data_IF_591932787526
#
_entry.id   IF_591932787526
#
_cell.length_a   1.000
_cell.length_b   1.000
_cell.length_c   1.000
_cell.angle_alpha   90.00
_cell.angle_beta   90.00
_cell.angle_gamma   90.00
#
_symmetry.space_group_name_H-M   'P 1'
#
loop_
_entity.id
_entity.type
_entity.pdbx_description
1 polymer ?
#
# COMPACT_ATOMS: atom_id res chain seq x y z
N UNK A 1 1.20 -16.99 4.33
CA UNK A 1 2.19 -16.32 4.96
C UNK A 1 2.09 -15.03 4.42
N UNK A 2 2.22 -14.16 5.37
CA UNK A 2 2.53 -12.67 4.99
C UNK A 2 3.88 -11.99 4.88
N UNK A 3 4.18 -10.78 4.02
CA UNK A 3 5.55 -10.56 4.71
C UNK A 3 5.17 -9.56 5.55
N UNK A 4 6.03 -8.84 6.72
CA UNK A 4 5.91 -8.01 7.78
C UNK A 4 6.70 -7.12 7.61
N UNK A 5 6.64 -6.06 8.44
CA UNK A 5 7.64 -5.12 8.68
C UNK A 5 8.57 -5.74 9.34
N UNK A 6 8.62 -6.69 10.51
CA UNK A 6 9.71 -7.53 11.23
C UNK A 6 10.16 -8.29 10.50
N UNK A 7 9.92 -8.82 9.34
CA UNK A 7 10.33 -9.60 8.13
C UNK A 7 11.44 -8.83 7.71
N UNK A 8 11.20 -7.83 6.99
CA UNK A 8 11.89 -6.92 6.88
C UNK A 8 13.15 -6.28 7.44
N UNK A 9 13.06 -5.48 8.61
CA UNK A 9 14.01 -5.41 9.44
C UNK A 9 14.67 -6.65 9.15
N UNK A 10 14.60 -7.89 9.56
CA UNK A 10 15.26 -9.12 9.84
C UNK A 10 16.23 -9.09 8.89
N UNK A 11 15.38 -8.95 7.56
CA UNK A 11 16.42 -8.74 6.30
C UNK A 11 17.65 -8.10 6.38
N UNK A 12 17.29 -6.54 6.97
CA UNK A 12 17.84 -5.42 6.43
C UNK A 12 19.13 -5.80 8.05
N UNK A 13 19.05 -6.46 8.97
CA UNK A 13 19.93 -7.14 10.11
C UNK A 13 20.64 -7.74 9.59
N UNK A 14 20.64 -9.22 8.97
CA UNK A 14 21.03 -10.08 8.18
C UNK A 14 22.09 -9.44 6.64
N UNK A 15 21.26 -8.82 6.06
CA UNK A 15 21.89 -8.71 4.54
C UNK A 15 23.08 -7.11 4.99
N UNK A 16 22.37 -6.38 5.81
CA UNK A 16 23.20 -5.35 5.58
C UNK A 16 23.83 -4.73 6.67
N UNK A 17 24.16 -5.46 7.47
CA UNK A 17 25.11 -5.82 9.11
C UNK A 17 24.29 -4.31 9.80
N UNK A 18 23.01 -3.94 9.51
CA UNK A 18 22.21 -2.32 10.43
C UNK A 18 22.13 -3.65 11.73
N UNK A 19 22.30 -2.79 12.77
CA UNK A 19 21.64 -3.76 14.50
C UNK A 19 20.62 -3.33 14.38
N UNK A 20 19.93 -4.35 15.46
CA UNK A 20 18.22 -4.74 14.90
C UNK A 20 17.76 -3.65 15.30
N UNK A 21 18.07 -2.50 15.84
CA UNK A 21 16.85 -1.25 16.19
C UNK A 21 17.22 -0.55 15.28
N UNK A 22 18.61 -0.22 14.48
CA UNK A 22 18.53 0.78 13.40
C UNK A 22 17.97 -0.06 12.03
N UNK A 23 17.92 -1.34 11.99
CA UNK A 23 17.08 -1.93 10.64
C UNK A 23 15.48 -1.80 11.43
N UNK A 24 14.84 -2.02 12.21
CA UNK A 24 13.39 -1.54 12.93
C UNK A 24 13.15 -0.03 12.89
N UNK A 25 14.01 0.57 12.38
CA UNK A 25 13.64 2.14 12.57
C UNK A 25 14.23 2.59 11.05
N UNK A 26 14.44 2.00 10.23
CA UNK A 26 15.08 2.19 9.08
C UNK A 26 13.42 1.65 8.08
N UNK A 27 13.01 0.79 8.55
CA UNK A 27 11.57 0.17 7.74
C UNK A 27 10.52 1.29 8.26
N UNK A 28 10.46 1.53 9.74
CA UNK A 28 9.75 2.47 10.07
C UNK A 28 9.64 3.80 9.32
N UNK A 29 10.65 4.08 9.49
CA UNK A 29 10.92 5.06 8.55
C UNK A 29 10.51 5.42 7.06
N UNK A 30 10.72 4.38 6.21
CA UNK A 30 10.24 4.42 4.79
C UNK A 30 8.95 4.14 4.70
N UNK A 31 8.55 3.37 5.50
CA UNK A 31 6.71 3.47 5.79
C UNK A 31 5.88 4.93 5.87
N UNK A 32 6.79 5.43 7.32
CA UNK A 32 6.45 6.87 7.07
C UNK A 32 6.12 7.89 5.97
N UNK A 33 7.45 7.99 5.78
CA UNK A 33 7.59 8.66 4.41
C UNK A 33 6.46 8.34 3.48
N UNK A 34 6.07 7.21 3.02
CA UNK A 34 5.13 7.35 2.17
C UNK A 34 3.80 7.77 2.68
N UNK A 35 3.38 7.18 4.09
CA UNK A 35 1.99 7.58 4.37
C UNK A 35 2.34 9.26 4.46
N UNK A 36 3.01 10.35 4.87
CA UNK A 36 2.87 11.54 5.44
C UNK A 36 2.91 12.29 3.60
N UNK A 37 4.07 11.26 2.86
CA UNK A 37 3.40 12.02 1.53
C UNK A 37 2.03 12.10 0.69
N UNK A 38 1.43 10.54 0.79
CA UNK A 38 0.22 10.45 0.66
C UNK A 38 -1.15 11.40 1.59
N UNK A 39 -1.12 11.39 2.94
CA UNK A 39 -1.34 12.65 3.69
C UNK A 39 -1.62 14.14 3.47
N UNK A 40 -0.48 14.62 2.49
CA UNK A 40 -0.46 15.97 1.98
C UNK A 40 -0.76 15.95 0.74
N UNK A 41 -1.75 14.54 -0.08
CA UNK A 41 -1.87 14.80 -1.14
C UNK A 41 -0.97 14.21 -2.59
N UNK A 42 -0.06 14.30 -2.17
CA UNK A 42 1.54 13.80 -2.63
C UNK A 42 0.79 12.32 -3.88
N UNK A 43 1.41 12.04 -4.55
CA UNK A 43 1.24 10.38 -5.13
C UNK A 43 2.46 10.06 -4.82
N UNK A 44 3.26 8.45 -4.37
CA UNK A 44 4.01 7.92 -4.64
C UNK A 44 4.21 7.28 -5.59
N UNK A 45 5.69 7.33 -6.26
CA UNK A 45 6.20 6.01 -7.31
C UNK A 45 7.02 5.59 -7.10
N UNK A 46 7.18 4.07 -6.62
CA UNK A 46 7.84 3.81 -6.40
C UNK A 46 8.48 2.27 -7.92
N UNK A 47 9.35 3.29 -8.58
CA UNK A 47 10.13 2.60 -9.60
C UNK A 47 9.73 0.96 -9.61
N UNK A 48 9.91 0.03 -10.39
CA UNK A 48 9.69 -0.80 -10.44
C UNK A 48 8.67 -1.64 -9.50
N UNK A 49 8.24 -1.24 -9.00
CA UNK A 49 7.10 -1.79 -7.90
C UNK A 49 5.70 -1.51 -8.50
N UNK A 50 5.49 -0.45 -8.28
CA UNK A 50 4.25 0.56 -8.10
C UNK A 50 3.95 2.05 -7.86
N UNK A 51 2.87 2.40 -7.74
CA UNK A 51 2.30 3.50 -7.45
C UNK A 51 1.28 3.60 -6.49
N UNK A 52 1.03 4.41 -5.57
CA UNK A 52 0.47 4.73 -4.85
C UNK A 52 -0.48 6.14 -5.45
N UNK A 53 -2.04 5.96 -5.08
CA UNK A 53 -2.54 7.00 -5.59
C UNK A 53 -3.70 7.26 -5.09
N UNK A 54 -3.75 8.84 -4.85
CA UNK A 54 -4.76 9.26 -4.15
C UNK A 54 -6.43 9.34 -4.99
N UNK A 55 -7.40 9.52 -4.90
CA UNK A 55 -8.53 9.86 -4.97
C UNK A 55 -9.86 10.00 -4.43
N UNK A 56 -10.14 10.99 -5.15
CA UNK A 56 -11.51 11.89 -4.43
C UNK A 56 -12.57 11.30 -4.76
N UNK A 57 -13.32 10.66 -4.07
CA UNK A 57 -14.98 10.18 -4.37
C UNK A 57 -16.16 11.06 -3.81
N UNK A 58 -17.02 11.57 -4.79
CA UNK A 58 -17.56 12.77 -4.03
C UNK A 58 -18.90 11.42 -3.37
N UNK A 59 -19.48 12.92 -2.63
CA UNK A 59 -20.45 12.31 -1.98
C UNK A 59 -21.75 11.97 -2.59
N UNK A 60 -21.99 10.97 -2.77
CA UNK A 60 -23.31 10.09 -3.47
C UNK A 60 -24.14 9.72 -2.63
N UNK A 61 -25.41 9.40 -3.49
CA UNK A 61 -26.84 8.58 -2.77
C UNK A 61 -26.26 7.20 -2.64
N UNK A 62 -26.61 6.47 -1.21
CA UNK A 62 -26.83 4.75 -1.21
C UNK A 62 -27.86 4.61 -0.70
N UNK A 63 -27.96 3.60 0.01
CA UNK A 63 -29.21 2.84 0.14
C UNK A 63 -28.92 2.14 1.04
N UNK A 64 -30.21 1.99 2.23
CA UNK A 64 -29.85 1.19 3.28
C UNK A 64 -30.42 -0.52 3.08
N UNK A 65 -30.11 -1.38 2.80
CA UNK A 65 -30.57 -2.80 2.24
C UNK A 65 -31.61 -2.87 3.14
N UNK A 66 -31.72 -2.70 4.28
CA UNK A 66 -32.88 -3.30 4.99
C UNK A 66 -34.57 -2.33 4.75
N UNK A 67 -33.98 -0.92 4.78
CA UNK A 67 -34.94 0.02 4.33
C UNK A 67 -35.72 0.28 3.29
N UNK A 68 -34.69 0.06 2.48
CA UNK A 68 -34.92 0.67 1.00
C UNK A 68 -34.38 2.46 1.19
N UNK A 69 -34.43 3.09 2.37
CA UNK A 69 -34.35 4.34 2.14
C UNK A 69 -32.69 5.19 1.84
N UNK A 70 -32.57 6.02 1.08
CA UNK A 70 -31.38 6.51 0.76
C UNK A 70 -30.97 7.21 1.61
N UNK A 71 -29.46 7.11 1.70
CA UNK A 71 -28.56 7.29 2.74
C UNK A 71 -27.16 8.01 2.20
N UNK A 72 -26.91 9.29 1.87
CA UNK A 72 -25.88 9.79 1.20
C UNK A 72 -24.84 9.42 1.99
N UNK A 73 -24.08 9.32 1.22
CA UNK A 73 -22.29 8.39 1.26
C UNK A 73 -21.62 9.34 0.95
N UNK A 74 -20.83 10.24 2.02
CA UNK A 74 -19.93 11.32 2.58
C UNK A 74 -18.76 11.30 1.26
N UNK A 75 -18.30 12.12 0.92
CA UNK A 75 -17.39 12.70 0.44
C UNK A 75 -16.08 12.34 1.15
N UNK A 76 -15.25 11.45 0.75
CA UNK A 76 -13.84 11.30 0.69
C UNK A 76 -12.57 11.01 0.42
N UNK A 77 -11.14 10.98 0.55
CA UNK A 77 -10.33 10.71 -0.44
C UNK A 77 -9.82 8.90 0.03
N UNK A 78 -9.56 8.37 -1.20
CA UNK A 78 -9.09 7.06 -0.63
C UNK A 78 -7.40 6.57 -1.31
N UNK A 79 -6.87 6.09 -0.81
CA UNK A 79 -5.44 5.71 -1.17
C UNK A 79 -5.72 4.02 -2.28
N UNK A 80 -5.33 4.11 -3.75
CA UNK A 80 -5.47 3.34 -4.36
C UNK A 80 -3.81 2.85 -4.62
N UNK A 81 -3.93 1.33 -4.65
CA UNK A 81 -1.89 1.29 -5.78
C UNK A 81 -2.38 0.36 -6.86
N UNK A 82 -1.46 0.84 -7.70
CA UNK A 82 -1.51 0.20 -9.09
C UNK A 82 -0.15 -0.13 -9.22
N UNK A 83 0.00 -1.52 -9.78
CA UNK A 83 1.23 -2.46 -9.69
C UNK A 83 2.21 -1.76 -10.89
N UNK A 84 3.46 -2.15 -11.17
CA UNK A 84 3.64 -1.34 -12.40
C UNK A 84 4.16 -2.90 -13.18
N UNK A 85 4.45 -2.87 -14.34
CA UNK A 85 4.74 -3.65 -15.33
C UNK A 85 5.33 -4.78 -14.63
N UNK A 86 6.31 -4.86 -14.34
CA UNK A 86 7.73 -5.33 -13.63
C UNK A 86 7.00 -6.22 -12.91
N UNK A 87 6.50 -5.74 -11.60
CA UNK A 87 6.04 -6.16 -10.67
C UNK A 87 4.44 -7.27 -10.95
N UNK A 88 3.37 -6.87 -11.98
CA UNK A 88 2.59 -7.63 -12.55
C UNK A 88 3.38 -8.80 -13.31
N UNK A 89 4.51 -8.76 -14.15
CA UNK A 89 4.95 -9.99 -14.69
C UNK A 89 5.66 -11.35 -13.78
N UNK A 90 6.20 -10.26 -12.68
CA UNK A 90 6.94 -11.31 -11.96
C UNK A 90 5.89 -12.56 -10.86
N UNK A 91 4.28 -11.42 -10.90
CA UNK A 91 3.14 -12.34 -9.97
C UNK A 91 2.61 -13.26 -10.94
N UNK A 92 2.78 -13.15 -11.92
CA UNK A 92 2.12 -13.85 -12.94
C UNK A 92 2.46 -14.87 -13.21
N UNK A 93 4.23 -14.97 -13.72
CA UNK A 93 4.75 -16.24 -13.55
C UNK A 93 4.41 -16.98 -12.15
N UNK A 94 4.94 -16.85 -11.45
CA UNK A 94 4.78 -17.02 -10.26
C UNK A 94 3.26 -18.12 -10.05
N UNK A 95 2.40 -17.06 -10.24
CA UNK A 95 0.80 -17.75 -10.37
C UNK A 95 1.21 -19.11 -11.54
N UNK A 96 1.58 -19.05 -12.87
CA UNK A 96 1.46 -20.34 -13.23
C UNK A 96 2.29 -21.52 -12.85
N UNK A 97 3.30 -21.12 -12.07
CA UNK A 97 4.23 -21.92 -11.58
C UNK A 97 3.83 -22.99 -10.39
N UNK A 98 2.54 -22.37 -9.78
CA UNK A 98 1.55 -22.99 -8.31
C UNK A 98 1.08 -24.11 -8.76
N UNK A 99 0.97 -24.91 -10.25
CA UNK A 99 0.38 -26.05 -10.47
C UNK A 99 0.99 -27.09 -10.23
#
# INVERSE_FOLDING_TARGET
>A
MALTKADMAEYLFEELGLNKREAKDMVELFFENIRAALEKGEQVKLSGFGNFDLREKRQRPGRNPKTGEEIPITARRVVTFRPGQKLKSRVEAYAGSEQ
#
